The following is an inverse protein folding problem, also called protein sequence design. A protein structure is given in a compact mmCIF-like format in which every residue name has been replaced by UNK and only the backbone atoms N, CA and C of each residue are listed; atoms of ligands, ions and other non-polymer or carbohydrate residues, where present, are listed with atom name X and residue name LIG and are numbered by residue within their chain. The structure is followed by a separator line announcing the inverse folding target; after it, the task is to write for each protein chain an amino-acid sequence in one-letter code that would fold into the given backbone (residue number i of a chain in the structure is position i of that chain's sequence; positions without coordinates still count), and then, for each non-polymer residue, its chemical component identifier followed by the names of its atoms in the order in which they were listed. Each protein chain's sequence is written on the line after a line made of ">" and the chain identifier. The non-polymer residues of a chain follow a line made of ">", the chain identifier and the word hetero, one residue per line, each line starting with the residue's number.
data_IF_220075074006
#
_entry.id   IF_220075074006
#
_cell.length_a   1.000
_cell.length_b   1.000
_cell.length_c   1.000
_cell.angle_alpha   90.00
_cell.angle_beta   90.00
_cell.angle_gamma   90.00
#
_symmetry.space_group_name_H-M   'P 1'
#
loop_
_entity.id
_entity.type
_entity.pdbx_description
1 polymer ?
#
# COMPACT_ATOMS: atom_id res chain seq x y z
N UNK A 1 31.22 -22.14 -9.91
CA UNK A 1 30.56 -21.68 -8.10
C UNK A 1 29.36 -22.27 -8.14
N UNK A 2 28.96 -23.22 -7.48
CA UNK A 2 27.65 -23.48 -7.35
C UNK A 2 26.83 -21.92 -5.97
N UNK A 3 26.06 -21.15 -6.64
CA UNK A 3 25.90 -19.85 -6.20
C UNK A 3 24.70 -20.60 -5.07
N UNK A 4 24.88 -20.40 -3.85
CA UNK A 4 23.87 -20.84 -2.69
C UNK A 4 22.93 -20.22 -3.44
N UNK A 5 21.52 -20.67 -3.49
CA UNK A 5 20.27 -20.21 -3.57
C UNK A 5 19.61 -20.22 -2.05
N UNK A 6 19.77 -18.52 -1.49
CA UNK A 6 19.10 -18.22 -0.18
C UNK A 6 17.58 -18.45 -0.27
N UNK A 7 17.52 -18.99 1.12
CA UNK A 7 16.14 -19.09 0.94
C UNK A 7 15.18 -17.64 1.26
N UNK A 8 13.82 -17.58 1.05
CA UNK A 8 13.17 -15.89 1.10
C UNK A 8 13.58 -16.07 2.96
N UNK A 9 13.46 -17.00 3.79
CA UNK A 9 13.59 -16.45 4.83
C UNK A 9 14.70 -16.17 5.19
N UNK A 10 16.20 -16.56 5.05
CA UNK A 10 17.44 -15.93 4.98
C UNK A 10 17.32 -14.60 4.85
N UNK A 11 17.08 -14.17 3.57
CA UNK A 11 16.99 -12.58 2.68
C UNK A 11 16.35 -11.90 3.90
N UNK A 12 15.26 -12.47 3.84
CA UNK A 12 14.17 -11.16 4.59
C UNK A 12 14.88 -10.98 6.24
N UNK A 13 15.38 -12.33 6.84
CA UNK A 13 16.72 -11.80 8.40
C UNK A 13 17.40 -10.88 8.05
N UNK A 14 18.49 -10.81 6.75
CA UNK A 14 19.61 -10.08 6.40
C UNK A 14 18.98 -8.35 6.16
N UNK A 15 18.12 -8.64 5.12
CA UNK A 15 17.47 -7.44 5.39
C UNK A 15 16.49 -6.42 6.28
N UNK A 16 16.26 -7.24 7.56
CA UNK A 16 15.96 -6.70 8.73
C UNK A 16 17.04 -6.10 9.92
N UNK A 17 17.97 -7.26 9.49
CA UNK A 17 19.34 -6.50 10.54
C UNK A 17 19.71 -5.25 9.61
N UNK A 18 19.73 -5.23 8.64
CA UNK A 18 20.33 -3.99 7.64
C UNK A 18 19.53 -2.88 8.10
N UNK A 19 18.10 -3.20 8.15
CA UNK A 19 17.37 -1.57 8.81
C UNK A 19 17.62 -1.44 10.18
N UNK A 20 17.73 -2.50 10.96
CA UNK A 20 18.48 -2.46 12.48
C UNK A 20 19.21 -1.65 12.64
N UNK A 21 20.36 -1.96 11.75
CA UNK A 21 21.94 -0.88 12.12
C UNK A 21 21.68 0.18 11.49
N UNK A 22 20.88 0.27 10.44
CA UNK A 22 20.65 1.79 9.46
C UNK A 22 19.75 2.23 10.25
N UNK A 23 18.63 2.05 11.35
CA UNK A 23 17.89 2.83 12.15
C UNK A 23 18.87 3.60 13.09
N UNK A 24 19.10 2.60 13.48
CA UNK A 24 20.26 2.61 15.18
C UNK A 24 21.35 3.25 14.91
N UNK A 25 21.87 3.64 13.77
CA UNK A 25 22.84 4.50 13.11
C UNK A 25 22.24 6.08 13.04
N UNK A 26 21.01 6.27 12.33
CA UNK A 26 19.81 7.15 12.64
C UNK A 26 19.29 8.05 13.88
N UNK A 27 19.78 7.17 14.92
CA UNK A 27 19.20 7.22 15.83
C UNK A 27 17.44 7.21 16.58
N UNK A 28 17.13 6.35 15.59
CA UNK A 28 15.66 6.00 15.54
C UNK A 28 15.73 4.60 15.97
N UNK A 29 14.51 4.28 16.05
CA UNK A 29 13.88 2.38 16.28
C UNK A 29 13.36 1.79 15.22
N UNK A 30 14.17 0.38 14.93
CA UNK A 30 14.05 0.03 13.97
C UNK A 30 12.41 -0.43 13.59
N UNK A 31 11.93 -0.47 14.70
CA UNK A 31 10.25 -0.91 14.81
C UNK A 31 9.49 0.39 14.00
N UNK A 32 10.34 1.40 13.31
CA UNK A 32 9.51 2.87 13.06
C UNK A 32 9.72 2.48 11.40
N UNK A 33 10.33 1.64 11.28
CA UNK A 33 10.67 1.61 9.82
C UNK A 33 9.93 -0.12 9.13
N UNK A 34 9.06 0.39 8.45
CA UNK A 34 8.57 -0.61 7.76
C UNK A 34 8.90 -1.40 6.59
N UNK A 35 9.15 -2.54 6.81
CA UNK A 35 9.69 -3.11 5.29
C UNK A 35 8.53 -3.78 4.35
N UNK A 36 7.99 -3.20 3.35
CA UNK A 36 7.63 -3.40 2.42
C UNK A 36 8.30 -4.41 1.17
N UNK A 37 8.16 -5.83 1.34
CA UNK A 37 8.82 -6.77 0.24
C UNK A 37 7.59 -6.60 -1.15
N UNK A 38 8.26 -6.01 -1.76
CA UNK A 38 7.91 -6.24 -3.05
C UNK A 38 7.91 -7.15 -4.39
N UNK A 39 6.53 -7.48 -4.69
CA UNK A 39 6.09 -8.78 -5.65
C UNK A 39 6.11 -9.01 -6.78
N UNK A 40 6.71 -7.94 -7.13
CA UNK A 40 5.91 -8.27 -8.75
C UNK A 40 7.01 -9.08 -9.33
N UNK A 41 6.48 -9.69 -10.43
CA UNK A 41 7.31 -10.91 -11.43
C UNK A 41 6.79 -11.91 -10.40
N UNK A 42 6.45 -12.80 -8.75
CA UNK A 42 6.39 -13.13 -8.56
C UNK A 42 5.13 -14.17 -8.09
N UNK A 43 5.36 -15.39 -8.09
CA UNK A 43 4.22 -16.47 -7.81
C UNK A 43 3.26 -16.43 -6.42
N UNK A 44 1.87 -16.32 -6.43
CA UNK A 44 1.60 -16.42 -5.40
C UNK A 44 2.22 -17.53 -3.96
N UNK A 45 3.02 -18.08 -4.41
CA UNK A 45 3.51 -19.14 -3.44
C UNK A 45 4.76 -18.61 -2.57
N UNK A 46 5.65 -17.60 -3.52
CA UNK A 46 7.01 -17.31 -3.37
C UNK A 46 6.07 -15.83 -1.73
N UNK A 47 5.17 -15.36 -2.46
CA UNK A 47 4.53 -14.34 -1.03
C UNK A 47 4.19 -14.71 -0.44
N UNK A 48 3.54 -16.07 -0.25
CA UNK A 48 3.00 -17.06 0.74
C UNK A 48 3.93 -17.32 1.88
N UNK A 49 5.58 -18.08 1.17
CA UNK A 49 6.38 -18.34 2.23
C UNK A 49 7.51 -17.11 2.61
N UNK A 50 7.22 -15.89 1.90
CA UNK A 50 7.85 -14.63 2.68
C UNK A 50 6.79 -14.25 3.94
N UNK A 51 5.99 -14.64 3.81
CA UNK A 51 4.63 -14.16 4.63
C UNK A 51 4.90 -15.08 6.39
N UNK A 52 5.27 -16.14 5.95
CA UNK A 52 5.25 -17.65 6.63
C UNK A 52 6.66 -17.11 7.18
N UNK A 53 7.57 -16.70 6.32
CA UNK A 53 8.94 -16.22 7.20
C UNK A 53 8.66 -14.79 7.78
N UNK A 54 7.53 -14.23 7.94
CA UNK A 54 7.30 -13.29 8.68
C UNK A 54 6.89 -11.72 8.31
N UNK A 55 6.94 -11.79 6.91
CA UNK A 55 7.08 -10.26 6.37
C UNK A 55 5.36 -9.73 6.10
N UNK A 56 5.44 -8.69 6.35
CA UNK A 56 3.67 -8.40 6.60
C UNK A 56 3.50 -7.64 5.75
N UNK A 57 3.73 -6.33 5.49
CA UNK A 57 4.10 -5.85 4.16
C UNK A 57 4.25 -6.06 2.80
N UNK A 58 3.06 -5.97 1.68
CA UNK A 58 3.71 -6.55 0.47
C UNK A 58 3.12 -5.58 -0.55
N UNK A 59 4.01 -5.43 -1.17
CA UNK A 59 4.01 -3.98 -2.86
C UNK A 59 3.67 -4.49 -3.49
N UNK A 60 2.67 -4.16 -4.40
CA UNK A 60 2.31 -4.78 -6.03
C UNK A 60 2.56 -3.26 -6.84
N UNK A 61 2.97 -3.03 -7.96
CA UNK A 61 3.25 -2.43 -8.79
C UNK A 61 1.89 -2.22 -9.71
N UNK A 62 1.41 -3.29 -10.16
CA UNK A 62 0.40 -3.89 -10.86
C UNK A 62 -1.01 -4.33 -10.86
N UNK A 63 -1.88 -3.35 -11.03
CA UNK A 63 -3.64 -3.61 -10.63
C UNK A 63 -3.60 -5.25 -11.09
N UNK A 64 -3.47 -5.27 -12.18
CA UNK A 64 -3.39 -7.03 -13.07
C UNK A 64 -2.85 -8.01 -12.74
N UNK A 65 -1.52 -7.59 -11.90
CA UNK A 65 -0.99 -9.21 -11.08
C UNK A 65 -1.49 -9.34 -10.01
N UNK A 66 -1.59 -8.12 -9.45
CA UNK A 66 -2.46 -8.46 -8.07
C UNK A 66 -3.52 -9.05 -8.39
N UNK A 67 -4.19 -8.70 -9.16
CA UNK A 67 -5.67 -9.40 -9.40
C UNK A 67 -5.49 -10.86 -9.23
N UNK A 68 -4.42 -11.32 -10.08
CA UNK A 68 -4.02 -13.03 -10.46
C UNK A 68 -4.03 -13.47 -9.50
N UNK A 69 -2.98 -13.01 -8.50
CA UNK A 69 -2.22 -13.59 -7.43
C UNK A 69 -2.69 -13.47 -5.94
N UNK A 70 -3.01 -11.84 -5.49
CA UNK A 70 -4.00 -11.79 -4.58
C UNK A 70 -5.52 -12.59 -3.22
N UNK A 71 -6.35 -13.12 -4.83
CA UNK A 71 -7.27 -14.41 -3.95
C UNK A 71 -6.72 -14.92 -3.69
N UNK A 72 -5.68 -15.55 -4.29
CA UNK A 72 -4.79 -17.19 -4.04
C UNK A 72 -3.89 -16.77 -2.88
N UNK A 73 -3.31 -15.70 -2.72
CA UNK A 73 -2.62 -15.42 -1.51
C UNK A 73 -3.31 -15.19 -0.34
N UNK A 74 -4.31 -14.67 -0.17
CA UNK A 74 -5.36 -14.76 0.64
C UNK A 74 -6.30 -16.26 1.25
N UNK A 75 -6.48 -16.88 0.32
CA UNK A 75 -6.81 -18.57 0.75
C UNK A 75 -5.83 -19.30 0.95
N UNK A 76 -4.46 -19.40 0.92
CA UNK A 76 -3.44 -19.90 0.85
C UNK A 76 -3.36 -19.78 2.74
N UNK A 77 -3.72 -18.26 3.00
CA UNK A 77 -3.15 -17.43 3.97
C UNK A 77 -3.99 -17.59 5.17
N UNK A 78 -4.66 -18.78 5.45
CA UNK A 78 -5.84 -19.61 6.48
C UNK A 78 -5.30 -19.28 8.03
N UNK A 79 -5.09 -18.15 8.28
CA UNK A 79 -4.56 -17.81 10.02
C UNK A 79 -4.62 -16.35 10.31
N UNK A 80 -4.12 -16.41 11.19
CA UNK A 80 -4.10 -14.89 11.83
C UNK A 80 -3.42 -13.80 11.16
N UNK A 81 -2.64 -14.40 10.52
CA UNK A 81 -1.12 -14.01 9.63
C UNK A 81 -1.81 -12.75 8.96
N UNK A 82 -2.88 -12.20 8.61
CA UNK A 82 -2.75 -11.38 7.29
C UNK A 82 -1.90 -10.16 6.93
N UNK A 83 -1.50 -10.35 5.67
CA UNK A 83 -1.06 -9.26 5.16
C UNK A 83 -1.38 -7.75 4.95
N UNK A 84 -0.76 -6.51 4.90
CA UNK A 84 -0.96 -5.75 4.48
C UNK A 84 -0.67 -5.23 2.63
N UNK A 85 -1.56 -5.60 1.65
CA UNK A 85 -1.30 -5.12 0.25
C UNK A 85 -0.96 -3.78 0.14
N UNK A 86 0.23 -3.46 -0.18
CA UNK A 86 -0.07 -2.15 -0.98
C UNK A 86 0.45 -1.81 -3.03
N UNK A 87 -0.40 -0.77 -3.20
CA UNK A 87 -0.44 -0.35 -4.36
C UNK A 87 0.85 0.48 -4.54
N UNK A 88 1.92 0.67 -4.90
CA UNK A 88 2.76 0.95 -5.02
C UNK A 88 3.59 1.59 -6.11
N UNK A 89 3.09 1.03 -7.28
CA UNK A 89 3.26 1.18 -8.68
C UNK A 89 2.12 2.51 -8.88
N UNK A 90 2.74 3.22 -10.48
CA UNK A 90 1.61 3.60 -11.00
C UNK A 90 -0.01 3.16 -10.98
N UNK A 91 -1.08 4.13 -10.58
CA UNK A 91 -2.35 3.81 -10.89
C UNK A 91 -3.49 4.44 -11.79
N UNK A 92 -3.20 3.62 -12.84
CA UNK A 92 -4.51 4.39 -13.73
C UNK A 92 -5.55 4.78 -12.92
N UNK A 93 -6.37 6.18 -13.32
CA UNK A 93 -7.76 6.28 -12.41
C UNK A 93 -9.06 5.51 -12.91
N UNK A 94 -8.85 4.85 -14.12
CA UNK A 94 -9.98 3.41 -14.57
C UNK A 94 -10.15 2.62 -13.69
N UNK A 95 -8.49 1.94 -13.14
CA UNK A 95 -8.46 1.01 -12.64
C UNK A 95 -8.03 1.33 -11.17
N UNK A 96 -8.86 2.46 -10.52
CA UNK A 96 -9.39 2.66 -9.02
C UNK A 96 -10.27 1.74 -8.45
N UNK A 97 -11.37 1.31 -9.33
CA UNK A 97 -12.30 0.24 -8.35
C UNK A 97 -11.61 -0.97 -8.39
N UNK A 98 -10.84 -1.86 -8.66
CA UNK A 98 -10.00 -2.84 -9.08
C UNK A 98 -8.95 -2.78 -7.53
N UNK A 99 -8.37 -1.65 -7.68
CA UNK A 99 -7.53 -1.07 -6.87
C UNK A 99 -7.84 -0.99 -5.46
N UNK A 100 -8.99 -0.32 -5.22
CA UNK A 100 -9.82 -0.90 -4.00
C UNK A 100 -10.11 -1.53 -3.35
N UNK A 101 -10.77 -2.98 -4.80
CA UNK A 101 -10.63 -4.76 -4.32
C UNK A 101 -9.55 -5.19 -3.61
N UNK A 102 -8.86 -4.36 -3.98
CA UNK A 102 -7.26 -5.83 -4.09
C UNK A 102 -6.30 -5.24 -2.83
N UNK A 103 -5.74 -3.86 -2.97
CA UNK A 103 -4.81 -3.54 -2.04
C UNK A 103 -5.87 -2.67 -0.54
N UNK A 104 -5.13 -2.63 0.00
CA UNK A 104 -5.57 -2.68 1.91
C UNK A 104 -4.68 -0.68 2.10
N UNK A 105 -3.88 -0.68 0.94
CA UNK A 105 -3.57 0.73 1.12
C UNK A 105 -2.52 1.30 -0.51
N UNK A 106 -2.77 2.47 -0.96
CA UNK A 106 -2.11 3.12 -1.94
C UNK A 106 -1.30 4.26 -2.09
N UNK A 107 0.15 3.64 -1.81
CA UNK A 107 1.55 4.32 -2.14
C UNK A 107 1.80 5.44 -3.03
N UNK A 108 1.14 4.92 -4.39
CA UNK A 108 1.05 5.97 -5.57
C UNK A 108 0.51 7.07 -6.07
N UNK A 109 -0.45 7.60 -5.21
CA UNK A 109 -1.36 8.67 -5.34
C UNK A 109 -0.24 10.34 -6.21
N UNK A 110 -0.60 10.06 -7.21
CA UNK A 110 0.10 11.28 -8.10
C UNK A 110 -0.59 12.24 -8.23
N UNK A 111 -1.77 12.77 -8.16
CA UNK A 111 -3.18 13.32 -8.80
C UNK A 111 -3.83 13.41 -8.02
N UNK A 112 -4.42 14.42 -7.90
CA UNK A 112 -6.45 15.11 -6.96
C UNK A 112 -7.19 14.05 -7.72
N UNK A 113 -7.09 13.56 -8.74
CA UNK A 113 -7.83 13.28 -10.13
C UNK A 113 -8.18 11.99 -9.07
N UNK A 114 -6.77 11.09 -9.34
CA UNK A 114 -6.40 9.67 -9.00
C UNK A 114 -7.55 9.86 -7.69
N UNK A 115 -6.93 11.01 -6.68
CA UNK A 115 -7.71 10.83 -5.10
C UNK A 115 -9.33 10.49 -5.02
N UNK A 116 -10.04 11.90 -6.08
CA UNK A 116 -11.27 11.54 -5.94
C UNK A 116 -11.87 10.27 -6.65
N UNK A 117 -10.82 9.77 -7.57
CA UNK A 117 -11.51 8.22 -8.04
C UNK A 117 -11.57 6.81 -7.34
N UNK A 118 -10.33 7.25 -6.22
CA UNK A 118 -10.06 6.09 -5.46
C UNK A 118 -11.37 6.56 -4.12
N UNK A 119 -11.34 7.77 -3.58
CA UNK A 119 -12.88 8.21 -2.57
C UNK A 119 -13.88 8.25 -3.11
N UNK A 120 -14.06 7.85 -4.40
CA UNK A 120 -15.68 7.69 -5.04
C UNK A 120 -15.91 5.88 -5.50
N UNK A 121 -14.81 5.45 -5.13
CA UNK A 121 -15.11 3.73 -4.61
C UNK A 121 -14.85 3.20 -3.28
N UNK A 122 -14.73 4.15 -2.27
CA UNK A 122 -14.76 3.75 -0.59
C UNK A 122 -16.25 3.62 -0.57
N UNK A 123 -17.00 2.37 -0.38
CA UNK A 123 -18.22 2.24 0.04
C UNK A 123 -18.09 1.46 1.38
N UNK A 124 -18.68 2.32 2.18
CA UNK A 124 -18.81 1.22 3.71
C UNK A 124 -17.75 2.13 4.76
N UNK A 125 -17.50 1.25 5.53
CA UNK A 125 -16.69 1.50 6.87
C UNK A 125 -15.09 1.62 6.47
N UNK A 126 -14.94 0.99 5.01
CA UNK A 126 -13.50 0.66 4.87
C UNK A 126 -12.72 1.96 4.94
N UNK A 127 -11.36 1.89 5.67
CA UNK A 127 -10.40 2.65 5.13
C UNK A 127 -9.57 2.66 4.17
N UNK A 128 -9.12 3.19 3.24
CA UNK A 128 -7.91 3.14 2.64
C UNK A 128 -6.91 4.25 2.78
N UNK A 129 -5.54 3.93 3.91
CA UNK A 129 -4.77 4.65 3.69
C UNK A 129 -4.06 4.67 2.24
N UNK A 130 -3.51 6.06 2.34
CA UNK A 130 -2.78 6.58 0.80
C UNK A 130 -1.32 7.53 1.40
N UNK A 131 -0.47 7.10 -0.11
CA UNK A 131 0.54 8.04 0.30
C UNK A 131 0.18 9.18 -0.79
N UNK A 132 0.84 10.34 -0.99
CA UNK A 132 1.07 11.59 -2.05
C UNK A 132 2.02 10.93 -2.89
N UNK A 133 2.22 10.66 -4.00
CA UNK A 133 3.33 10.27 -4.60
C UNK A 133 4.15 11.84 -5.04
N UNK A 134 5.13 12.23 -4.63
CA UNK A 134 5.72 13.71 -4.98
C UNK A 134 7.12 13.35 -6.09
N UNK A 135 6.87 14.19 -7.01
CA UNK A 135 7.93 14.05 -8.38
C UNK A 135 8.59 15.71 -7.64
N UNK A 136 10.25 14.88 -7.37
CA UNK A 136 11.61 16.03 -6.70
C UNK A 136 12.34 16.17 -8.06
N UNK A 137 12.28 15.36 -8.89
CA UNK A 137 13.20 15.60 -10.51
C UNK A 137 12.16 16.88 -11.24
N UNK A 138 13.39 17.40 -12.47
CA UNK A 138 12.93 18.48 -13.13
C UNK A 138 12.09 18.08 -14.46
N UNK A 139 12.01 17.34 -15.04
CA UNK A 139 11.04 16.50 -16.02
C UNK A 139 9.64 16.71 -15.76
N UNK A 140 9.01 17.67 -16.62
CA UNK A 140 7.63 17.87 -16.21
C UNK A 140 6.43 16.58 -16.55
N UNK A 141 7.06 15.90 -17.48
CA UNK A 141 6.25 14.70 -18.25
C UNK A 141 5.88 13.67 -17.01
N UNK A 142 7.04 13.83 -16.14
CA UNK A 142 7.02 12.23 -15.15
C UNK A 142 5.38 12.52 -14.45
N UNK A 143 5.18 11.46 -14.22
CA UNK A 143 3.73 11.43 -12.71
C UNK A 143 4.26 11.56 -11.81
N UNK A 144 3.80 12.06 -11.02
CA UNK A 144 3.28 12.86 -9.36
C UNK A 144 3.45 13.91 -9.08
N UNK A 145 2.80 14.46 -7.90
CA UNK A 145 2.48 15.65 -7.51
C UNK A 145 3.99 16.60 -7.51
N UNK A 146 3.80 17.96 -7.83
CA UNK A 146 4.59 18.78 -7.57
C UNK A 146 5.18 19.27 -6.51
N UNK A 147 6.42 19.57 -6.31
CA UNK A 147 6.28 20.42 -4.57
C UNK A 147 5.63 21.56 -4.24
N UNK A 148 5.52 22.30 -5.09
CA UNK A 148 4.79 23.58 -5.22
C UNK A 148 3.57 23.29 -5.29
N UNK A 149 2.88 22.33 -5.50
CA UNK A 149 1.42 21.78 -5.62
C UNK A 149 1.47 21.36 -4.40
N UNK A 150 1.97 20.73 -3.78
CA UNK A 150 1.84 19.56 -2.19
C UNK A 150 0.80 19.91 -1.45
N UNK A 151 1.01 21.33 -0.83
CA UNK A 151 0.32 21.80 0.10
C UNK A 151 -0.84 21.71 -0.15
N UNK A 152 -1.50 22.20 -1.64
CA UNK A 152 -2.64 22.37 -2.56
C UNK A 152 -3.12 20.73 -2.17
N UNK A 153 -2.97 19.63 -2.54
CA UNK A 153 -3.14 18.68 -3.24
C UNK A 153 -3.17 17.91 -1.79
N UNK A 154 -2.31 18.28 -0.57
CA UNK A 154 -3.19 17.23 0.32
C UNK A 154 -4.02 17.92 1.07
N UNK A 155 -3.96 19.58 1.42
CA UNK A 155 -4.88 19.78 1.67
C UNK A 155 -6.73 19.43 1.12
N UNK A 156 -6.68 19.50 -0.17
CA UNK A 156 -8.17 18.71 -1.28
C UNK A 156 -8.15 17.28 -0.76
N UNK A 157 -7.11 16.39 -0.70
CA UNK A 157 -7.05 15.28 -0.24
C UNK A 157 -7.74 14.88 1.50
N UNK A 158 -7.31 15.27 2.07
CA UNK A 158 -7.38 15.29 3.15
C UNK A 158 -9.12 16.13 3.62
N UNK A 159 -9.59 16.76 2.74
CA UNK A 159 -11.32 17.14 2.67
C UNK A 159 -11.77 16.04 2.19
N UNK A 160 -11.20 15.39 1.02
CA UNK A 160 -11.76 14.10 0.29
C UNK A 160 -12.28 12.97 1.18
N UNK A 161 -10.95 12.58 1.73
CA UNK A 161 -10.80 11.35 3.13
C UNK A 161 -11.50 11.97 4.24
N UNK A 162 -11.91 13.44 4.49
CA UNK A 162 -13.10 13.59 5.83
C UNK A 162 -14.42 13.36 5.15
N UNK A 163 -14.40 13.58 4.15
CA UNK A 163 -16.02 13.81 3.53
C UNK A 163 -16.29 12.28 3.48
N UNK A 164 -15.30 10.97 3.12
CA UNK A 164 -15.86 9.90 2.81
C UNK A 164 -15.67 9.36 4.25
N UNK A 165 -15.18 9.59 4.97
CA UNK A 165 -15.42 8.98 6.33
C UNK A 165 -16.43 9.74 7.20
N UNK A 166 -17.06 11.59 6.87
CA UNK A 166 -17.74 11.47 8.03
C UNK A 166 -19.57 11.17 7.07
N UNK A 167 -19.76 10.65 6.05
CA UNK A 167 -20.84 10.09 5.72
C UNK A 167 -21.13 8.44 6.11
N UNK A 168 -19.95 8.61 7.24
CA UNK A 168 -19.67 6.75 7.31
C UNK A 168 -20.58 7.12 8.96
N UNK A 169 -20.77 8.13 9.91
CA UNK A 169 -21.54 8.18 10.67
C UNK A 169 -23.27 7.61 10.49
N UNK A 170 -23.25 6.65 11.92
CA UNK A 170 -24.30 5.74 11.34
C UNK A 170 -25.71 7.16 12.03
N UNK A 171 -26.66 7.18 10.86
CA UNK A 171 -27.70 7.56 11.53
C UNK A 171 -28.44 7.28 12.63
N UNK A 172 -28.34 8.24 13.38
CA UNK A 172 -29.10 7.71 14.98
C UNK A 172 -30.29 7.67 14.28
N UNK A 173 -30.99 6.24 15.17
CA UNK A 173 -32.20 6.10 15.14
C UNK A 173 -32.46 6.76 16.37
N UNK A 174 -33.41 7.70 16.39
CA UNK A 174 -34.53 8.52 16.77
C UNK A 174 -35.29 7.26 17.28
N UNK A 175 -35.50 6.33 18.50
CA UNK A 175 -36.05 5.82 18.62
C UNK A 175 -36.96 6.93 19.69
N UNK A 176 -37.88 7.68 18.97
CA UNK A 176 -38.64 8.17 20.03
C UNK A 176 -39.92 6.97 20.51
N UNK A 177 -40.10 7.08 21.57
CA UNK A 177 -40.84 6.13 22.35
C UNK A 177 -42.49 6.64 22.22
#
# INVERSE_FOLDING_TARGET
>A
MIGTERSIAENLARVRDSIAEAALHARRRPEEITLVGVSKTHAPEAIVAAIGAGLRHVGENRVQEAAEKFPTVRQLLSGDAAPVFHMIGHLQTNKAGSAVGLFDRVDSVDSLKLAQALSRRLDGPRELPVLIEVYVGNDPSRPGVRPDQLVETVGRVLELWRRSTRTRAPRSSASAT
#
